data_IF_060816305632
#
_entry.id   IF_060816305632
#
_cell.length_a   1.000
_cell.length_b   1.000
_cell.length_c   1.000
_cell.angle_alpha   90.00
_cell.angle_beta   90.00
_cell.angle_gamma   90.00
#
_symmetry.space_group_name_H-M   'P 1'
#
loop_
_entity.id
_entity.type
_entity.pdbx_description
1 polymer ?
#
# COMPACT_ATOMS: atom_id res chain seq x y z
N UNK A 1 -2.06 0.36 -4.62
CA UNK A 1 -3.25 -0.36 -4.57
C UNK A 1 -3.67 -0.12 -3.11
N UNK A 2 -4.79 0.47 -2.66
CA UNK A 2 -4.76 0.63 -1.58
C UNK A 2 -5.31 -0.93 -0.89
N UNK A 3 -4.43 -0.85 -0.01
CA UNK A 3 -5.18 -2.00 0.87
C UNK A 3 -6.17 -2.32 1.38
N UNK A 4 -6.85 -3.53 1.02
CA UNK A 4 -8.56 -3.87 0.75
C UNK A 4 -9.17 -3.29 2.29
N UNK A 5 -10.10 -2.40 1.94
CA UNK A 5 -10.76 -1.90 3.00
C UNK A 5 -10.99 -3.23 4.06
N UNK A 6 -10.40 -3.37 4.76
CA UNK A 6 -10.51 -4.28 5.83
C UNK A 6 -10.38 -4.14 7.17
N UNK A 7 -11.41 -4.00 8.02
CA UNK A 7 -11.30 -4.12 9.57
C UNK A 7 -11.11 -5.69 9.97
N UNK A 8 -10.38 -5.90 10.89
CA UNK A 8 -10.14 -6.74 11.58
C UNK A 8 -11.21 -6.48 12.58
N UNK A 9 -11.82 -7.70 12.70
CA UNK A 9 -12.66 -8.14 14.23
C UNK A 9 -12.03 -8.36 15.57
N UNK A 10 -12.69 -8.86 16.45
CA UNK A 10 -12.18 -9.69 17.39
C UNK A 10 -11.62 -11.04 17.15
N UNK A 11 -9.98 -11.26 17.05
CA UNK A 11 -9.43 -12.61 16.65
C UNK A 11 -10.10 -13.39 17.97
N UNK A 12 -10.06 -14.71 18.25
CA UNK A 12 -10.77 -15.55 18.87
C UNK A 12 -9.63 -17.24 19.05
N UNK A 13 -9.26 -17.06 19.96
CA UNK A 13 -8.20 -18.27 19.94
C UNK A 13 -9.23 -18.89 21.19
N UNK A 14 -8.86 -20.91 21.27
CA UNK A 14 -9.53 -21.19 22.10
C UNK A 14 -8.44 -21.89 22.82
N UNK A 15 -8.64 -21.82 24.37
CA UNK A 15 -7.53 -22.54 25.31
C UNK A 15 -7.44 -24.12 25.42
N UNK A 16 -8.93 -24.52 24.73
CA UNK A 16 -8.99 -26.21 25.04
C UNK A 16 -8.15 -26.88 23.82
N UNK A 17 -8.36 -26.53 22.01
CA UNK A 17 -8.25 -27.12 20.88
C UNK A 17 -7.62 -26.32 20.29
N UNK A 18 -6.96 -24.84 20.83
CA UNK A 18 -6.01 -24.25 20.01
C UNK A 18 -6.06 -23.82 18.43
N UNK A 19 -7.77 -23.88 18.04
CA UNK A 19 -8.64 -23.54 17.05
C UNK A 19 -8.32 -22.27 16.87
N UNK A 20 -8.18 -21.37 15.95
CA UNK A 20 -8.44 -19.77 16.32
C UNK A 20 -9.04 -19.66 15.02
N UNK A 21 -10.06 -17.56 15.30
CA UNK A 21 -10.90 -17.72 14.31
C UNK A 21 -10.11 -16.21 13.88
N UNK A 22 -9.84 -15.80 12.72
CA UNK A 22 -9.84 -14.41 12.06
C UNK A 22 -11.03 -13.67 11.41
N UNK A 23 -11.73 -13.16 12.07
CA UNK A 23 -12.92 -12.14 11.74
C UNK A 23 -12.18 -11.18 10.96
N UNK A 24 -12.38 -10.94 9.38
CA UNK A 24 -12.01 -9.82 8.47
C UNK A 24 -13.48 -9.35 8.21
N UNK A 25 -13.49 -7.85 8.18
CA UNK A 25 -14.60 -7.45 7.53
C UNK A 25 -14.30 -6.39 6.39
N UNK A 26 -14.42 -6.94 5.17
CA UNK A 26 -14.17 -6.04 4.09
C UNK A 26 -15.33 -5.30 3.08
N UNK A 27 -15.89 -4.42 3.62
CA UNK A 27 -16.82 -3.31 3.28
C UNK A 27 -17.84 -4.12 4.34
N UNK A 28 -18.87 -4.25 3.76
CA UNK A 28 -20.56 -4.89 4.77
C UNK A 28 -20.14 -6.31 4.70
N UNK A 29 -19.10 -6.94 4.61
CA UNK A 29 -18.81 -8.28 4.71
C UNK A 29 -17.85 -8.91 5.48
N UNK A 30 -18.71 -9.45 6.33
CA UNK A 30 -17.99 -10.53 7.65
C UNK A 30 -17.39 -11.67 6.89
N UNK A 31 -16.09 -12.17 6.97
CA UNK A 31 -15.41 -13.07 6.74
C UNK A 31 -14.87 -13.85 7.91
N UNK A 32 -15.39 -14.83 8.18
CA UNK A 32 -14.74 -15.74 9.40
C UNK A 32 -13.84 -16.94 8.33
N UNK A 33 -12.76 -16.79 9.32
CA UNK A 33 -11.38 -17.64 8.78
C UNK A 33 -11.27 -18.21 9.92
N UNK A 34 -11.68 -19.97 10.08
CA UNK A 34 -11.45 -21.08 11.14
C UNK A 34 -9.77 -21.17 10.69
N UNK A 35 -8.90 -21.51 11.55
CA UNK A 35 -7.71 -22.08 11.22
C UNK A 35 -7.96 -23.55 12.77
N UNK A 36 -7.64 -24.96 12.41
CA UNK A 36 -7.87 -25.63 13.22
C UNK A 36 -6.15 -25.86 13.10
N UNK A 37 -5.67 -26.32 14.47
CA UNK A 37 -4.07 -27.27 14.62
C UNK A 37 -4.47 -27.95 14.05
N UNK A 38 -5.43 -29.14 13.45
CA UNK A 38 -5.48 -30.01 12.87
C UNK A 38 -5.19 -29.66 11.65
N UNK A 39 -5.23 -28.74 11.01
CA UNK A 39 -5.08 -28.39 9.72
C UNK A 39 -3.16 -28.11 9.16
N UNK A 40 -2.57 -27.91 10.41
CA UNK A 40 -1.24 -27.89 10.63
C UNK A 40 -0.62 -29.36 10.91
N UNK A 41 -0.94 -30.37 11.07
CA UNK A 41 -0.60 -31.56 11.52
C UNK A 41 0.37 -32.14 11.02
N UNK A 42 0.05 -31.99 9.15
CA UNK A 42 1.42 -32.59 8.07
C UNK A 42 2.64 -31.56 8.36
N UNK A 43 2.35 -30.55 8.93
CA UNK A 43 3.73 -29.92 8.96
C UNK A 43 3.90 -29.54 10.33
N UNK A 44 4.99 -29.79 11.10
CA UNK A 44 5.32 -29.79 12.52
C UNK A 44 6.19 -28.39 12.66
N UNK A 45 6.61 -27.60 11.51
CA UNK A 45 7.25 -26.52 11.23
C UNK A 45 6.16 -25.65 11.67
N UNK A 46 5.38 -25.48 10.81
CA UNK A 46 4.20 -24.60 10.78
C UNK A 46 2.99 -24.47 11.76
N UNK A 47 2.60 -25.90 12.39
CA UNK A 47 2.19 -25.96 13.55
C UNK A 47 2.53 -25.24 14.71
N UNK A 48 3.91 -25.56 14.67
CA UNK A 48 4.77 -24.79 15.84
C UNK A 48 4.91 -23.13 15.44
N UNK A 49 5.41 -23.20 14.79
CA UNK A 49 4.96 -20.97 14.29
C UNK A 49 3.72 -20.56 14.64
N UNK A 50 2.42 -21.37 14.39
CA UNK A 50 1.52 -20.72 14.54
C UNK A 50 0.76 -20.94 16.05
N UNK A 51 1.32 -22.04 17.03
CA UNK A 51 0.96 -22.39 18.32
C UNK A 51 1.96 -20.94 19.19
N UNK A 52 3.36 -20.82 18.33
CA UNK A 52 3.46 -19.89 19.02
C UNK A 52 3.06 -18.54 18.94
N UNK A 53 2.83 -18.04 18.08
CA UNK A 53 2.14 -16.87 17.74
C UNK A 53 0.99 -16.56 18.05
N UNK A 54 0.11 -17.88 18.50
CA UNK A 54 -1.13 -17.96 19.63
C UNK A 54 -1.03 -17.21 21.02
N UNK A 55 0.24 -17.76 21.15
CA UNK A 55 0.93 -18.16 22.74
C UNK A 55 1.02 -16.28 22.92
N UNK A 56 1.82 -15.65 21.90
CA UNK A 56 2.43 -13.96 21.99
C UNK A 56 0.69 -13.08 21.81
N UNK A 57 -0.32 -13.82 21.58
CA UNK A 57 -2.00 -13.19 21.65
C UNK A 57 -2.42 -13.57 23.14
N UNK A 58 -2.08 -13.71 23.81
CA UNK A 58 -2.51 -14.27 25.44
C UNK A 58 -1.97 -12.86 25.85
N UNK A 59 -3.55 -12.52 26.80
CA UNK A 59 -3.36 -11.55 27.30
C UNK A 59 -1.99 -11.47 28.64
N UNK A 60 -1.93 -12.40 28.87
CA UNK A 60 -0.88 -12.28 30.37
C UNK A 60 0.74 -13.23 29.41
N UNK A 61 0.85 -12.70 28.33
CA UNK A 61 2.13 -13.16 27.69
C UNK A 61 2.94 -12.09 27.78
N UNK A 62 4.46 -12.70 28.19
CA UNK A 62 5.60 -11.74 28.80
C UNK A 62 6.54 -12.30 27.87
N UNK A 63 7.26 -11.72 27.10
CA UNK A 63 8.19 -11.90 25.97
C UNK A 63 9.38 -12.34 26.95
N UNK A 64 10.42 -13.18 26.65
CA UNK A 64 11.47 -13.54 26.84
C UNK A 64 12.59 -12.15 26.78
N UNK A 65 13.59 -11.66 27.39
CA UNK A 65 14.43 -10.80 27.57
C UNK A 65 15.37 -10.96 26.16
N UNK A 66 15.23 -11.47 25.86
CA UNK A 66 16.23 -11.81 25.01
C UNK A 66 16.01 -12.86 23.41
N UNK A 67 14.17 -12.34 23.14
CA UNK A 67 13.83 -12.39 21.82
C UNK A 67 13.62 -11.29 21.45
N UNK A 68 14.30 -11.35 20.06
CA UNK A 68 15.01 -10.23 19.05
C UNK A 68 13.67 -10.16 18.25
N UNK A 69 12.10 -9.55 18.82
CA UNK A 69 11.07 -9.18 18.55
C UNK A 69 10.90 -8.56 17.10
N UNK A 70 11.06 -9.21 15.99
CA UNK A 70 10.93 -9.52 14.89
C UNK A 70 9.06 -9.09 14.24
N UNK A 71 8.50 -8.49 14.79
CA UNK A 71 7.23 -8.34 14.72
C UNK A 71 6.97 -7.29 12.96
N UNK A 72 6.68 -7.92 12.09
CA UNK A 72 6.52 -7.56 10.94
C UNK A 72 4.58 -7.63 10.78
N UNK A 73 4.43 -6.64 10.83
CA UNK A 73 2.17 -6.39 10.56
C UNK A 73 1.88 -7.04 9.43
N UNK A 74 1.61 -8.01 9.06
CA UNK A 74 0.85 -8.60 7.91
C UNK A 74 0.44 -8.01 7.29
N UNK A 75 -0.17 -6.22 7.74
CA UNK A 75 -0.57 -5.51 6.67
C UNK A 75 0.38 -5.04 5.61
N UNK A 76 1.50 -4.63 6.30
CA UNK A 76 2.68 -4.20 5.19
C UNK A 76 3.30 -5.39 4.26
N UNK A 77 3.13 -6.38 4.96
CA UNK A 77 3.15 -8.13 3.79
C UNK A 77 2.54 -8.04 2.56
N UNK A 78 1.25 -7.56 2.93
CA UNK A 78 0.09 -7.77 1.57
C UNK A 78 0.31 -5.99 1.23
N UNK A 79 0.72 -5.03 1.28
CA UNK A 79 1.20 -4.08 1.00
C UNK A 79 2.25 -3.50 0.01
N UNK A 80 2.79 -4.55 -0.21
CA UNK A 80 4.38 -4.57 -0.66
C UNK A 80 4.00 -5.52 -2.06
N UNK A 81 2.82 -6.62 -2.04
CA UNK A 81 2.43 -7.67 -3.03
C UNK A 81 1.66 -6.80 -4.08
N UNK A 82 0.62 -5.68 -3.52
CA UNK A 82 -0.08 -4.55 -3.99
C UNK A 82 0.73 -3.69 -4.41
N UNK A 83 1.74 -3.63 -4.17
CA UNK A 83 2.93 -2.52 -4.57
C UNK A 83 3.59 -2.83 -6.13
N UNK A 84 3.73 -4.17 -5.82
CA UNK A 84 4.50 -5.21 -6.70
C UNK A 84 3.71 -5.40 -8.05
N UNK A 85 2.80 -5.76 -8.39
CA UNK A 85 1.47 -6.11 -9.60
C UNK A 85 0.91 -4.89 -9.31
N UNK A 86 1.11 -3.52 -9.10
CA UNK A 86 0.55 -2.72 -9.48
C UNK A 86 1.74 -2.00 -10.80
N UNK A 87 3.61 -2.14 -10.23
CA UNK A 87 4.17 -2.01 -11.09
C UNK A 87 4.72 -3.29 -12.47
N UNK A 88 3.92 -4.13 -12.26
CA UNK A 88 4.03 -5.44 -13.10
C UNK A 88 2.72 -4.50 -14.27
N UNK A 89 1.59 -4.24 -13.80
CA UNK A 89 0.88 -3.98 -15.19
C UNK A 89 1.52 -2.85 -15.69
N UNK A 90 2.04 -2.06 -14.80
CA UNK A 90 2.99 -0.94 -15.62
C UNK A 90 3.55 -1.34 -16.35
N UNK A 91 4.61 -2.03 -16.06
CA UNK A 91 5.52 -2.74 -16.89
C UNK A 91 5.08 -3.96 -18.14
N UNK A 92 4.11 -3.92 -17.87
CA UNK A 92 3.54 -5.45 -19.38
C UNK A 92 3.12 -4.24 -19.99
N UNK A 93 2.93 -2.89 -20.20
CA UNK A 93 2.27 -2.12 -20.98
C UNK A 93 3.60 -1.71 -22.01
N UNK A 94 3.19 -1.92 -23.90
CA UNK A 94 3.43 -1.36 -24.36
C UNK A 94 3.12 0.14 -24.48
N UNK A 95 3.26 1.41 -24.14
CA UNK A 95 2.57 3.00 -24.20
C UNK A 95 3.63 3.11 -25.20
N UNK A 96 3.34 4.24 -26.22
CA UNK A 96 4.70 5.29 -26.91
C UNK A 96 4.73 6.30 -26.28
N UNK A 97 3.98 6.47 -24.88
CA UNK A 97 4.20 7.72 -24.27
C UNK A 97 4.82 7.13 -22.24
N UNK A 98 6.03 7.50 -22.09
CA UNK A 98 6.04 7.30 -20.75
C UNK A 98 5.17 7.90 -19.99
N UNK A 99 4.66 6.80 -18.72
CA UNK A 99 4.28 7.44 -17.71
C UNK A 99 5.11 8.04 -16.29
N UNK A 100 4.63 9.34 -15.67
CA UNK A 100 5.29 10.05 -14.93
C UNK A 100 5.71 9.60 -13.57
N UNK A 101 6.12 8.26 -13.41
CA UNK A 101 6.11 7.09 -12.71
C UNK A 101 7.48 6.82 -11.85
N UNK A 102 8.21 6.11 -11.03
CA UNK A 102 8.95 5.71 -10.68
C UNK A 102 8.83 4.52 -11.67
N UNK A 103 10.49 3.65 -12.15
CA UNK A 103 9.92 2.45 -12.66
C UNK A 103 10.74 1.13 -11.51
N UNK A 104 9.91 -0.06 -11.32
CA UNK A 104 10.79 -0.95 -11.05
C UNK A 104 11.80 -1.55 -12.00
N UNK A 105 13.14 -1.76 -10.91
CA UNK A 105 13.92 -2.19 -11.45
C UNK A 105 14.23 -3.40 -11.19
N UNK A 106 13.66 -4.28 -9.85
CA UNK A 106 14.02 -5.26 -9.44
C UNK A 106 13.42 -5.28 -7.98
N UNK A 107 13.63 -6.09 -7.35
CA UNK A 107 13.01 -6.48 -5.77
C UNK A 107 13.72 -7.57 -4.97
N UNK A 108 13.86 -7.08 -3.35
CA UNK A 108 14.96 -7.16 -2.86
C UNK A 108 14.51 -8.29 -2.13
N UNK A 109 14.99 -9.75 -2.04
CA UNK A 109 14.22 -10.71 -1.60
C UNK A 109 15.67 -11.58 -0.52
N UNK A 110 14.86 -11.96 0.93
CA UNK A 110 16.24 -13.15 2.04
C UNK A 110 16.21 -13.97 1.13
N UNK A 111 17.59 -14.47 1.48
CA UNK A 111 18.08 -15.74 -0.06
C UNK A 111 17.41 -17.45 1.16
N UNK A 112 17.38 -16.94 2.21
CA UNK A 112 16.73 -18.41 3.37
C UNK A 112 15.53 -18.84 2.94
N UNK A 113 14.55 -17.84 3.27
CA UNK A 113 12.83 -17.95 2.48
C UNK A 113 12.53 -17.71 1.30
N UNK A 114 13.17 -16.84 0.77
CA UNK A 114 13.00 -16.09 -0.70
C UNK A 114 11.44 -14.95 -0.82
N UNK A 115 11.12 -14.50 0.58
CA UNK A 115 10.50 -13.53 0.28
C UNK A 115 10.74 -12.08 0.59
N UNK A 116 10.14 -11.90 -0.65
CA UNK A 116 10.22 -10.50 -0.87
C UNK A 116 10.50 -9.35 0.08
N UNK A 117 11.53 -8.00 0.36
CA UNK A 117 11.41 -7.18 1.31
C UNK A 117 11.83 -6.21 0.77
N UNK A 118 11.57 -5.63 -0.34
CA UNK A 118 11.64 -4.42 -0.75
C UNK A 118 11.58 -4.73 -1.97
N UNK A 119 11.52 -2.87 -2.57
CA UNK A 119 11.30 -2.79 -4.07
C UNK A 119 12.70 -1.91 -4.59
N UNK A 120 13.17 -2.26 -5.63
CA UNK A 120 14.56 -1.29 -6.33
C UNK A 120 13.65 -0.61 -7.50
N UNK A 121 13.41 0.75 -7.02
CA UNK A 121 12.79 1.73 -7.96
C UNK A 121 13.56 2.37 -8.86
N UNK A 122 13.34 2.92 -9.54
CA UNK A 122 14.33 4.28 -10.39
C UNK A 122 14.28 5.42 -9.59
N UNK A 123 15.62 6.36 -9.43
CA UNK A 123 15.26 7.38 -8.61
C UNK A 123 14.87 8.29 -9.83
N UNK A 124 14.02 9.20 -8.98
CA UNK A 124 13.29 10.57 -9.57
C UNK A 124 14.25 11.18 -8.90
N UNK A 125 14.72 12.14 -9.84
CA UNK A 125 15.35 13.63 -9.15
C UNK A 125 14.81 14.85 -8.87
N UNK A 126 14.57 14.67 -7.56
CA UNK A 126 14.14 15.88 -6.96
C UNK A 126 14.85 17.06 -6.07
N UNK A 127 15.01 18.48 -6.77
CA UNK A 127 15.72 19.45 -6.33
C UNK A 127 16.57 19.42 -4.45
N UNK A 128 14.73 18.94 -4.24
CA UNK A 128 14.42 19.65 -2.46
C UNK A 128 14.13 18.40 -1.77
N UNK A 129 13.36 16.94 -2.33
CA UNK A 129 12.86 16.21 -2.43
C UNK A 129 11.35 16.92 -1.60
N UNK A 130 10.35 16.93 -2.51
CA UNK A 130 9.19 18.17 -2.16
C UNK A 130 7.89 16.95 -3.11
N UNK A 131 7.23 17.39 -2.42
CA UNK A 131 5.95 16.39 -2.26
C UNK A 131 4.80 17.88 -2.80
N UNK A 132 4.14 17.23 -3.84
CA UNK A 132 2.79 18.49 -4.09
C UNK A 132 2.62 19.31 -2.78
N UNK A 133 2.36 17.92 -1.59
CA UNK A 133 1.46 18.67 -0.48
C UNK A 133 2.75 19.80 0.40
N UNK A 134 4.12 19.60 -0.15
CA UNK A 134 4.93 20.84 0.55
C UNK A 134 4.81 21.93 -0.25
N UNK A 135 4.96 22.12 -2.07
CA UNK A 135 5.00 23.30 -2.68
C UNK A 135 3.62 24.07 -3.53
N UNK A 136 2.95 23.18 -3.77
CA UNK A 136 1.36 23.02 -3.68
C UNK A 136 0.75 24.12 -3.54
N UNK A 137 0.89 25.30 -2.49
CA UNK A 137 0.07 25.90 -1.90
C UNK A 137 1.21 27.72 -2.10
N UNK A 138 2.65 26.84 -2.12
CA UNK A 138 3.57 28.02 -2.21
C UNK A 138 3.46 29.07 -3.45
N UNK A 139 3.53 30.33 -3.23
CA UNK A 139 3.29 31.51 -4.32
C UNK A 139 4.00 31.53 -5.06
N UNK A 140 5.72 30.90 -4.77
CA UNK A 140 6.69 30.73 -5.70
C UNK A 140 6.19 30.08 -7.00
N UNK A 141 5.08 28.91 -7.16
CA UNK A 141 5.22 27.88 -8.09
C UNK A 141 3.76 28.16 -8.44
N UNK A 142 2.97 29.21 -8.31
CA UNK A 142 1.25 29.00 -8.51
C UNK A 142 1.35 28.59 -9.65
N UNK A 143 2.38 29.51 -10.73
CA UNK A 143 2.40 29.17 -12.26
C UNK A 143 2.34 27.68 -12.48
N UNK A 144 3.04 26.50 -11.83
CA UNK A 144 2.88 25.40 -11.83
C UNK A 144 2.22 24.64 -11.97
N UNK A 145 1.04 25.15 -11.15
CA UNK A 145 -0.33 24.21 -10.63
C UNK A 145 -1.41 24.01 -11.74
N UNK A 146 -1.38 24.34 -13.00
CA UNK A 146 -2.09 23.65 -14.04
C UNK A 146 -1.49 22.39 -14.57
N UNK A 147 -0.18 22.94 -14.70
CA UNK A 147 1.27 21.72 -15.20
C UNK A 147 0.91 20.65 -14.44
N UNK A 148 1.10 20.77 -13.31
CA UNK A 148 0.96 19.20 -12.34
C UNK A 148 -0.03 18.75 -12.57
N UNK A 149 -1.50 19.61 -12.32
CA UNK A 149 -2.48 18.96 -12.48
C UNK A 149 -2.77 18.15 -13.87
N UNK A 150 -2.44 18.67 -14.94
CA UNK A 150 -2.37 18.07 -16.28
C UNK A 150 -1.46 16.92 -16.26
N UNK A 151 -0.52 16.65 -15.53
CA UNK A 151 0.27 15.46 -15.51
C UNK A 151 0.08 14.69 -14.57
N UNK A 152 -0.53 15.15 -13.48
CA UNK A 152 -1.42 13.98 -12.48
C UNK A 152 -2.44 12.98 -13.34
N UNK A 153 -3.14 14.10 -13.68
CA UNK A 153 -4.05 13.53 -15.03
C UNK A 153 -4.14 12.56 -15.82
N UNK A 154 -2.61 13.05 -16.66
CA UNK A 154 -2.30 12.17 -17.19
C UNK A 154 -1.77 10.93 -17.07
N UNK A 155 -1.19 11.08 -15.88
CA UNK A 155 -0.42 9.74 -15.05
C UNK A 155 -2.14 8.94 -14.61
N UNK A 156 -2.70 9.07 -13.79
CA UNK A 156 -4.35 8.39 -14.01
C UNK A 156 -4.82 7.92 -15.08
N UNK A 157 -4.81 8.39 -16.02
CA UNK A 157 -5.50 7.96 -17.33
C UNK A 157 -4.84 6.83 -17.47
N UNK A 158 -3.25 7.23 -17.67
CA UNK A 158 -1.96 6.18 -17.87
C UNK A 158 -2.48 4.66 -17.10
N UNK A 159 -2.34 5.01 -15.51
CA UNK A 159 -2.65 3.65 -15.26
C UNK A 159 -3.80 3.05 -14.91
N UNK A 160 -4.86 3.88 -15.48
CA UNK A 160 -6.23 3.09 -15.43
C UNK A 160 -6.79 2.69 -16.39
N UNK A 161 -5.73 2.80 -18.20
CA UNK A 161 -6.31 2.65 -18.92
C UNK A 161 -4.95 1.00 -19.07
N UNK A 162 -4.20 0.38 -18.17
CA UNK A 162 -3.96 -1.08 -18.10
C UNK A 162 -4.33 -1.52 -16.95
N UNK A 163 -5.47 -1.40 -16.30
CA UNK A 163 -6.22 -1.38 -15.07
C UNK A 163 -5.73 -1.77 -13.98
N UNK A 164 -4.39 -0.52 -13.74
CA UNK A 164 -3.42 -0.39 -13.14
C UNK A 164 -4.42 0.93 -11.69
N UNK A 165 -4.73 0.98 -10.15
CA UNK A 165 -5.16 2.11 -9.99
C UNK A 165 -3.63 2.44 -9.39
N UNK A 166 -3.69 4.01 -8.64
CA UNK A 166 -2.62 4.47 -7.93
C UNK A 166 -2.90 4.25 -6.58
N UNK A 167 -4.31 4.54 -5.92
CA UNK A 167 -4.61 4.05 -5.00
C UNK A 167 -4.04 4.61 -3.52
N UNK A 168 -3.66 5.75 -3.50
CA UNK A 168 -3.72 6.50 -2.67
C UNK A 168 -3.57 7.68 -2.64
N UNK A 169 -4.43 8.75 -3.31
CA UNK A 169 -4.41 9.80 -4.16
C UNK A 169 -4.44 10.98 -3.55
N UNK A 170 -3.35 11.65 -3.21
CA UNK A 170 -3.16 12.42 -2.66
C UNK A 170 -1.94 13.55 -2.61
N UNK A 171 -1.66 14.61 -2.53
CA UNK A 171 -0.44 15.24 -2.83
C UNK A 171 0.84 15.33 -2.09
N UNK A 172 0.53 14.33 -1.01
CA UNK A 172 2.06 14.02 -0.32
C UNK A 172 2.48 12.42 -1.07
N UNK A 173 1.99 12.18 -1.76
CA UNK A 173 2.14 11.01 -3.00
C UNK A 173 2.72 11.21 -4.23
N UNK A 174 2.50 12.63 -4.41
CA UNK A 174 3.01 13.19 -5.92
C UNK A 174 4.86 13.85 -5.63
N UNK A 175 5.42 13.72 -6.45
CA UNK A 175 7.00 13.79 -6.04
C UNK A 175 6.93 14.87 -7.53
N UNK A 176 7.85 15.86 -6.79
CA UNK A 176 8.09 17.40 -7.40
C UNK A 176 9.84 16.86 -8.40
N UNK A 177 9.81 16.49 -9.59
CA UNK A 177 11.23 16.52 -10.19
C UNK A 177 11.82 17.86 -10.10
N UNK A 178 13.58 18.02 -10.13
CA UNK A 178 14.31 19.19 -10.65
C UNK A 178 13.65 19.63 -12.07
N UNK A 179 12.91 19.37 -12.87
CA UNK A 179 12.42 20.10 -13.99
C UNK A 179 10.75 20.70 -13.60
N UNK A 180 10.56 20.44 -11.91
CA UNK A 180 8.74 21.05 -11.55
C UNK A 180 7.91 20.08 -12.70
N UNK A 181 8.24 18.49 -12.89
CA UNK A 181 7.34 17.64 -13.36
C UNK A 181 7.16 16.73 -12.45
N UNK A 182 5.46 16.19 -11.98
CA UNK A 182 4.56 15.84 -11.16
C UNK A 182 4.74 14.28 -11.42
N UNK A 183 5.17 13.35 -10.66
CA UNK A 183 5.65 11.94 -10.60
C UNK A 183 4.37 11.31 -9.71
N UNK A 184 3.76 10.49 -9.99
CA UNK A 184 3.05 9.69 -8.83
C UNK A 184 3.84 8.53 -8.29
N UNK A 185 4.09 8.67 -7.03
CA UNK A 185 5.12 7.47 -6.24
C UNK A 185 3.53 6.92 -5.14
N UNK A 186 4.60 6.14 -4.50
CA UNK A 186 3.00 4.99 -3.84
C UNK A 186 2.27 4.11 -3.93
N UNK A 187 2.63 2.82 -4.25
CA UNK A 187 1.30 2.20 -5.02
C UNK A 187 1.05 1.29 -3.91
N UNK A 188 2.11 1.29 -2.50
CA UNK A 188 1.36 0.52 -1.86
C UNK A 188 -0.31 0.10 -0.91
N UNK A 189 -0.63 1.69 -1.52
CA UNK A 189 -1.75 2.42 -1.14
C UNK A 189 -2.40 2.44 0.07
N UNK A 190 -3.42 2.99 0.47
CA UNK A 190 -4.07 3.01 1.11
C UNK A 190 -5.15 3.65 1.74
N UNK A 191 -5.46 4.22 2.99
CA UNK A 191 -6.75 5.26 2.78
C UNK A 191 -6.41 6.53 3.88
N UNK A 192 -6.07 7.66 3.52
CA UNK A 192 -5.84 8.82 3.60
C UNK A 192 -6.99 9.99 4.04
N UNK A 193 -7.44 10.17 4.75
CA UNK A 193 -8.60 10.94 5.54
C UNK A 193 -8.35 12.19 5.09
N UNK A 194 -9.34 12.55 4.07
CA UNK A 194 -9.54 13.95 3.49
C UNK A 194 -9.61 14.06 2.71
N UNK A 195 -8.45 13.02 1.46
CA UNK A 195 -7.95 13.17 0.13
C UNK A 195 -8.87 12.11 -0.56
N UNK A 196 -9.46 10.57 -0.31
CA UNK A 196 -10.68 9.59 -0.39
C UNK A 196 -11.40 9.57 0.33
N UNK A 197 -12.61 9.25 0.04
CA UNK A 197 -14.14 8.82 0.87
C UNK A 197 -13.04 6.99 1.31
N UNK A 198 -13.80 6.57 2.34
CA UNK A 198 -13.33 5.57 2.75
C UNK A 198 -13.75 4.40 2.26
N UNK A 199 -14.40 4.27 1.49
CA UNK A 199 -14.88 3.48 0.79
C UNK A 199 -14.89 3.35 -1.33
N UNK A 200 -14.67 4.21 -1.28
CA UNK A 200 -13.62 4.72 -2.43
C UNK A 200 -11.93 4.55 -2.47
N UNK A 201 -11.47 3.97 -1.59
CA UNK A 201 -10.25 3.64 -1.40
C UNK A 201 -10.34 2.92 -2.43
N UNK A 202 -8.81 2.36 -3.27
CA UNK A 202 -8.71 1.14 -3.78
C UNK A 202 -9.36 1.24 -5.02
N UNK A 203 -9.49 1.73 -5.84
CA UNK A 203 -10.24 2.55 -6.90
C UNK A 203 -10.03 3.33 -7.86
N UNK A 204 -10.32 3.24 -9.13
CA UNK A 204 -9.93 4.40 -9.66
C UNK A 204 -11.10 5.21 -10.18
N UNK A 205 -12.64 5.05 -9.43
CA UNK A 205 -13.37 6.14 -8.62
C UNK A 205 -12.68 7.09 -7.79
N UNK A 206 -11.99 6.56 -6.85
CA UNK A 206 -11.40 6.88 -5.68
C UNK A 206 -10.15 8.07 -6.31
N UNK A 207 -9.23 7.58 -7.41
CA UNK A 207 -8.21 8.21 -8.12
C UNK A 207 -8.61 9.28 -8.28
N UNK A 208 -10.00 9.56 -9.50
CA UNK A 208 -10.92 10.55 -9.17
C UNK A 208 -10.99 11.47 -8.87
N UNK A 209 -11.60 11.37 -7.11
CA UNK A 209 -11.65 11.90 -6.22
C UNK A 209 -11.02 12.68 -5.26
N UNK A 210 -9.79 11.73 -5.65
CA UNK A 210 -8.37 12.33 -5.16
C UNK A 210 -7.71 13.82 -5.80
N UNK A 211 -7.78 13.13 -7.42
CA UNK A 211 -7.35 14.05 -8.68
C UNK A 211 -8.36 15.47 -8.33
N UNK A 212 -9.45 15.99 -8.62
CA UNK A 212 -10.51 16.32 -7.86
C UNK A 212 -10.16 17.05 -6.30
N UNK A 213 -9.72 16.21 -5.29
CA UNK A 213 -9.37 16.74 -4.37
C UNK A 213 -7.83 18.00 -4.30
N UNK A 214 -7.12 17.47 -5.17
CA UNK A 214 -5.64 17.72 -5.48
C UNK A 214 -6.15 19.35 -6.45
N UNK A 215 -6.69 18.86 -7.29
CA UNK A 215 -7.18 20.64 -7.93
C UNK A 215 -7.57 21.22 -6.97
N UNK A 216 -8.88 21.27 -6.16
CA UNK A 216 -9.26 22.24 -4.92
C UNK A 216 -8.09 22.59 -4.15
N UNK A 217 -7.13 21.66 -3.76
CA UNK A 217 -5.54 21.95 -2.91
C UNK A 217 -4.69 22.73 -3.53
N UNK A 218 -4.93 22.78 -5.33
CA UNK A 218 -4.15 23.70 -5.75
C UNK A 218 -4.62 24.96 -6.22
N UNK A 219 -5.72 25.10 -6.67
CA UNK A 219 -6.72 26.18 -6.91
C UNK A 219 -7.48 27.23 -5.87
N UNK A 220 -7.83 26.34 -5.09
CA UNK A 220 -8.53 27.23 -3.20
C UNK A 220 -7.30 27.49 -2.14
#
# INVERSE_FOLDING_TARGET
MDKPSYTLGPFRSSVNDEDSQLNVFVSNKHFQIELKASNFEKSPTLLADYLQHLEHLEPDYLPSPDEEFDWEDPLEELAEWVELETYSKIQSRLTSKPLNTSRLLGIVRIPSSGRIVGLLLSYIESREGKTLLCIGKDPQYVSMSQKWLSQITQSIEGLHSCGAVWGDAKPDNVLIDAQYDAYLIDFGGGYTRGWVDKELSNTAEGDLQGLQRISEFLFG
#
